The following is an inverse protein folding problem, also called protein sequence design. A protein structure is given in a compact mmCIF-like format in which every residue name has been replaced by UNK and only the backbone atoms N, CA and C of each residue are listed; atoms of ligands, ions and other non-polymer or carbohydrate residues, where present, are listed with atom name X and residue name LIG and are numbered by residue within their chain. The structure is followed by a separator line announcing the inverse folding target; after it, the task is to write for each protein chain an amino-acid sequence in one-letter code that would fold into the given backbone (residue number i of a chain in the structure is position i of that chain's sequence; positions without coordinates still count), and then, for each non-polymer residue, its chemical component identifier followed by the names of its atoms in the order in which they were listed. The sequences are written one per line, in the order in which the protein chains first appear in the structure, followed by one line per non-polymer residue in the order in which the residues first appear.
data_IF_282512924008
#
_entry.id   IF_282512924008
#
_cell.length_a   1.000
_cell.length_b   1.000
_cell.length_c   1.000
_cell.angle_alpha   90.00
_cell.angle_beta   90.00
_cell.angle_gamma   90.00
#
_symmetry.space_group_name_H-M   'P 1'
#
loop_
_entity.id
_entity.type
_entity.pdbx_description
1 polymer ?
#
# COMPACT_ATOMS: atom_id res chain seq x y z
N UNK A 1 2.03 -13.00 -16.80
CA UNK A 1 2.01 -11.58 -16.60
C UNK A 1 1.96 -10.40 -15.97
N UNK A 2 0.10 -10.39 -17.01
CA UNK A 2 -0.25 -9.26 -17.60
C UNK A 2 -1.45 -8.88 -15.79
N UNK A 3 -1.52 -10.02 -14.86
CA UNK A 3 -2.27 -9.91 -14.28
C UNK A 3 -1.87 -9.73 -12.83
N UNK A 4 -0.31 -9.80 -12.11
CA UNK A 4 0.30 -9.77 -11.24
C UNK A 4 0.16 -7.97 -11.27
N UNK A 5 -0.01 -7.24 -12.20
CA UNK A 5 0.61 -5.40 -12.58
C UNK A 5 -0.99 -5.36 -12.72
N UNK A 6 -1.88 -5.82 -13.37
CA UNK A 6 -3.06 -5.13 -12.75
C UNK A 6 -3.68 -5.37 -11.11
N UNK A 7 -3.64 -6.34 -10.49
CA UNK A 7 -3.27 -6.42 -9.38
C UNK A 7 -2.84 -5.24 -8.83
N UNK A 8 -1.75 -5.24 -8.73
CA UNK A 8 -0.66 -4.12 -8.04
C UNK A 8 -1.30 -2.50 -7.87
N UNK A 9 -1.36 -2.21 -9.57
CA UNK A 9 -2.10 -0.92 -9.86
C UNK A 9 -3.93 -0.77 -9.14
N UNK A 10 -4.60 -1.58 -9.44
CA UNK A 10 -5.87 -2.02 -8.80
C UNK A 10 -5.56 -1.40 -6.94
N UNK A 11 -4.35 -2.07 -6.52
CA UNK A 11 -4.20 -1.42 -4.82
C UNK A 11 -3.25 -0.21 -4.82
N UNK A 12 -2.62 0.07 -5.78
CA UNK A 12 -1.86 1.39 -5.95
C UNK A 12 -3.20 2.71 -5.88
N UNK A 13 -3.77 2.51 -6.80
CA UNK A 13 -4.92 3.73 -7.01
C UNK A 13 -5.88 3.11 -5.63
N UNK A 14 -6.11 2.95 -4.77
CA UNK A 14 -7.23 2.50 -4.45
C UNK A 14 -6.87 2.81 -2.70
N UNK A 15 -5.57 3.16 -2.74
CA UNK A 15 -4.46 2.74 -1.77
C UNK A 15 -4.71 4.65 -1.42
N UNK A 16 -4.04 5.33 -2.41
CA UNK A 16 -3.81 6.76 -3.14
C UNK A 16 -5.17 7.73 -2.79
N UNK A 17 -6.17 6.70 -3.23
CA UNK A 17 -8.02 7.46 -3.03
C UNK A 17 -7.58 7.21 -1.50
N UNK A 18 -7.44 6.39 -0.34
CA UNK A 18 -7.69 7.30 0.74
C UNK A 18 -7.19 7.88 1.48
N UNK A 19 -5.83 7.89 1.13
CA UNK A 19 -4.75 8.83 1.17
C UNK A 19 -5.04 9.75 1.09
N UNK A 20 -5.49 10.58 0.41
CA UNK A 20 -6.08 11.50 -0.66
C UNK A 20 -4.89 12.31 -1.47
N UNK A 21 -4.63 11.39 -2.19
CA UNK A 21 -3.54 11.72 -3.32
C UNK A 21 -1.83 11.23 -2.95
N UNK A 22 -0.98 11.23 -3.79
CA UNK A 22 0.46 11.06 -3.75
C UNK A 22 1.07 10.10 -4.47
N UNK A 23 2.05 9.47 -4.78
CA UNK A 23 2.40 8.15 -5.28
C UNK A 23 2.86 6.92 -4.64
N UNK A 24 1.31 5.40 -5.08
CA UNK A 24 1.73 5.38 -4.01
C UNK A 24 2.20 3.80 -4.97
N UNK A 25 3.23 3.32 -4.11
CA UNK A 25 3.93 1.81 -4.61
C UNK A 25 3.40 1.26 -3.49
N UNK A 26 3.20 -0.34 -4.26
CA UNK A 26 2.37 -1.15 -3.70
C UNK A 26 3.82 -2.52 -3.60
N UNK A 27 4.32 -2.80 -2.39
CA UNK A 27 5.22 -3.84 -2.84
C UNK A 27 4.65 -5.70 -2.44
N UNK A 28 4.43 -6.29 -3.20
CA UNK A 28 3.88 -7.58 -2.77
C UNK A 28 4.66 -8.57 -2.68
N UNK A 29 4.78 -9.36 -1.52
CA UNK A 29 5.22 -10.68 -1.67
C UNK A 29 4.72 -12.14 -1.14
N UNK A 30 3.36 -11.91 -1.21
CA UNK A 30 2.45 -12.82 -1.22
C UNK A 30 1.13 -12.61 -1.92
N UNK A 31 0.78 -13.39 -2.79
CA UNK A 31 -0.79 -13.39 -2.88
C UNK A 31 -1.51 -14.95 -3.02
N UNK A 32 -2.28 -15.20 -1.88
CA UNK A 32 -2.91 -16.55 -1.36
C UNK A 32 -4.04 -16.39 -2.59
N UNK A 33 -4.84 -17.74 -2.67
CA UNK A 33 -6.00 -17.70 -3.35
C UNK A 33 -6.74 -18.25 -2.68
N UNK A 34 -7.98 -17.84 -2.26
CA UNK A 34 -8.96 -18.56 -1.33
C UNK A 34 -10.34 -18.74 -2.34
N UNK A 35 -10.82 -19.80 -2.87
CA UNK A 35 -11.89 -20.08 -3.26
C UNK A 35 -11.96 -19.08 -4.91
N UNK A 36 -12.53 -17.94 -4.72
CA UNK A 36 -13.00 -17.20 -5.81
C UNK A 36 -12.73 -15.88 -5.10
N UNK A 37 -11.81 -16.01 -4.23
CA UNK A 37 -11.03 -14.51 -3.91
C UNK A 37 -9.63 -14.41 -3.50
N UNK A 38 -9.03 -13.52 -4.17
CA UNK A 38 -7.27 -13.40 -3.26
C UNK A 38 -7.11 -12.44 -2.51
N UNK A 39 -6.53 -12.92 -1.34
CA UNK A 39 -6.16 -12.31 -0.07
C UNK A 39 -4.33 -12.11 -0.60
N UNK A 40 -4.26 -10.59 -0.42
CA UNK A 40 -2.81 -9.83 -0.39
C UNK A 40 -2.41 -9.33 0.84
N UNK A 41 -1.39 -9.60 1.75
CA UNK A 41 -1.46 -8.84 2.44
C UNK A 41 0.85 -8.61 2.62
N UNK A 42 0.66 -6.82 2.51
CA UNK A 42 1.95 -6.56 2.41
C UNK A 42 2.35 -4.93 2.59
N UNK A 43 2.81 -4.44 2.02
CA UNK A 43 3.57 -2.72 2.50
C UNK A 43 3.01 -2.07 1.17
N UNK A 44 2.75 -0.90 1.64
CA UNK A 44 3.01 0.24 0.59
C UNK A 44 3.84 1.10 1.19
N UNK A 45 4.22 2.21 -0.08
CA UNK A 45 4.97 3.40 0.34
C UNK A 45 4.29 4.14 -0.83
N UNK A 46 3.90 5.57 0.11
CA UNK A 46 3.63 7.02 -0.40
C UNK A 46 4.25 7.70 -0.07
N UNK A 47 4.49 8.35 -0.91
CA UNK A 47 5.69 9.44 -1.71
C UNK A 47 4.90 10.81 -2.37
N UNK A 48 5.39 11.94 -1.33
CA UNK A 48 5.01 13.23 -1.98
C UNK A 48 6.03 13.90 -3.08
N UNK A 49 5.75 14.42 -3.87
CA UNK A 49 6.91 15.20 -4.98
C UNK A 49 6.53 16.58 -4.28
N UNK A 50 7.60 17.15 -3.54
CA UNK A 50 7.41 18.64 -3.06
C UNK A 50 8.49 19.30 -3.72
N UNK A 51 8.07 20.21 -4.89
CA UNK A 51 8.81 21.10 -5.62
C UNK A 51 10.61 21.75 -4.53
N UNK A 52 11.39 21.06 -5.34
CA UNK A 52 12.94 21.84 -5.17
C UNK A 52 13.55 20.57 -4.02
N UNK A 53 12.34 19.72 -3.84
CA UNK A 53 13.40 18.73 -2.62
C UNK A 53 12.64 17.05 -3.32
N UNK A 54 12.33 17.08 -4.53
CA UNK A 54 11.99 15.90 -4.26
C UNK A 54 11.41 14.77 -4.60
N UNK A 55 11.34 13.35 -4.45
CA UNK A 55 10.50 12.52 -3.75
C UNK A 55 10.29 12.26 -2.18
N UNK A 56 9.75 12.22 -1.37
CA UNK A 56 9.44 12.50 -0.03
C UNK A 56 8.28 11.49 0.34
N UNK A 57 8.90 10.45 1.15
CA UNK A 57 8.41 9.54 1.72
C UNK A 57 7.65 9.97 2.82
N UNK A 58 6.35 9.68 2.61
CA UNK A 58 4.97 10.52 3.50
C UNK A 58 5.26 9.10 4.89
N UNK A 59 4.51 8.00 3.72
CA UNK A 59 3.95 7.45 4.94
C UNK A 59 4.16 5.34 4.24
N UNK A 60 4.79 4.77 5.06
CA UNK A 60 5.29 2.94 4.66
C UNK A 60 4.49 2.41 5.69
N UNK A 61 3.64 1.35 5.54
CA UNK A 61 2.47 0.60 6.14
C UNK A 61 2.07 -0.57 5.58
N UNK A 62 1.84 -1.46 6.64
CA UNK A 62 1.34 -2.62 5.97
C UNK A 62 -0.20 -2.63 5.68
N UNK A 63 -0.51 -3.56 4.84
CA UNK A 63 -2.11 -3.66 4.50
C UNK A 63 -2.65 -5.07 4.43
N UNK A 64 -3.76 -5.05 4.27
CA UNK A 64 -4.16 -6.19 4.03
C UNK A 64 -5.58 -6.33 3.16
N UNK A 65 -5.59 -6.99 2.07
CA UNK A 65 -7.22 -6.77 1.14
C UNK A 65 -7.36 -7.81 0.62
N UNK A 66 -8.44 -8.14 0.48
CA UNK A 66 -9.31 -8.98 -0.24
C UNK A 66 -9.82 -8.64 -1.94
N UNK A 67 -9.28 -9.60 -3.03
CA UNK A 67 -9.99 -9.09 -4.03
C UNK A 67 -11.20 -9.78 -4.52
N UNK A 68 -11.86 -9.69 -5.32
CA UNK A 68 -12.56 -10.52 -6.61
C UNK A 68 -11.82 -11.61 -7.24
N UNK A 69 -12.27 -12.35 -8.11
CA UNK A 69 -11.32 -12.94 -9.42
C UNK A 69 -11.54 -11.80 -10.20
N UNK A 70 -12.46 -10.78 -10.61
CA UNK A 70 -12.21 -9.76 -10.89
C UNK A 70 -10.65 -8.93 -10.82
N UNK A 71 -10.10 -8.95 -10.11
CA UNK A 71 -9.42 -8.09 -9.30
C UNK A 71 -9.62 -6.91 -8.39
N UNK A 72 -10.99 -6.48 -7.87
CA UNK A 72 -11.99 -5.99 -7.15
C UNK A 72 -11.44 -5.54 -6.09
N UNK A 73 -10.82 -4.97 -5.52
CA UNK A 73 -11.09 -4.54 -3.88
C UNK A 73 -12.00 -4.93 -3.03
N UNK A 74 -12.72 -5.63 -2.27
CA UNK A 74 -13.90 -6.14 -1.77
C UNK A 74 -14.01 -5.87 -0.24
N UNK A 75 -12.17 -5.73 0.39
CA UNK A 75 -12.05 -4.94 1.92
C UNK A 75 -10.74 -5.00 2.07
N UNK A 76 -10.19 -3.88 2.44
CA UNK A 76 -9.13 -3.63 2.78
C UNK A 76 -9.15 -3.13 4.27
N UNK A 77 -7.83 -3.19 4.86
CA UNK A 77 -7.14 -2.98 6.07
C UNK A 77 -5.83 -2.65 5.96
N UNK A 78 -5.78 -1.43 6.44
CA UNK A 78 -4.78 -1.15 7.00
C UNK A 78 -3.86 -0.82 8.04
N UNK A 79 -3.09 -1.85 8.43
CA UNK A 79 -2.25 -1.94 10.07
C UNK A 79 -1.19 -0.31 9.86
N UNK A 80 -1.27 0.61 10.60
CA UNK A 80 -0.08 1.51 10.80
C UNK A 80 0.84 0.71 11.76
N UNK A 81 1.88 1.17 11.01
CA UNK A 81 3.18 0.71 11.32
C UNK A 81 3.25 1.61 12.71
N UNK A 82 2.96 1.61 14.17
CA UNK A 82 3.50 2.56 14.98
C UNK A 82 5.05 2.67 14.41
N UNK A 83 5.08 3.94 13.98
CA UNK A 83 6.61 4.84 13.86
C UNK A 83 6.59 4.72 15.50
N UNK A 84 7.29 4.37 16.02
CA UNK A 84 7.98 4.23 17.49
C UNK A 84 9.00 5.45 17.36
N UNK A 85 8.28 6.61 16.99
CA UNK A 85 9.40 8.03 16.95
C UNK A 85 10.03 7.87 18.42
N UNK A 86 11.28 7.35 18.93
CA UNK A 86 12.08 7.25 19.55
C UNK A 86 12.89 8.52 19.39
N UNK A 87 12.59 9.73 20.15
CA UNK A 87 12.66 11.33 20.52
C UNK A 87 13.86 10.65 21.23
N UNK A 88 15.32 10.70 20.93
CA UNK A 88 16.50 10.81 21.44
C UNK A 88 16.50 12.18 21.26
N UNK A 89 15.91 12.37 22.64
CA UNK A 89 15.74 13.75 23.72
C UNK A 89 18.04 13.35 23.80
N UNK A 90 18.58 14.12 22.90
CA UNK A 90 19.92 14.65 23.52
C UNK A 90 19.45 15.56 24.79
N UNK A 91 19.88 14.88 25.98
CA UNK A 91 20.11 15.80 26.85
C UNK A 91 22.03 14.84 27.49
#
# INVERSE_FOLDING_TARGET
MVEAWRLVNSLELIISSFRRGGLCRVKLDSVERYNSEFKVKRTYTLTEYVLFSGEKIIEKEVFEAILDKDYKVLSMKITPQRLVQRRRSRF
#
